data_IF_158549429381
#
_entry.id   IF_158549429381
#
_cell.length_a   1.000
_cell.length_b   1.000
_cell.length_c   1.000
_cell.angle_alpha   90.00
_cell.angle_beta   90.00
_cell.angle_gamma   90.00
#
_symmetry.space_group_name_H-M   'P 1'
#
loop_
_entity.id
_entity.type
_entity.pdbx_description
1 polymer ?
#
# COMPACT_ATOMS: atom_id res chain seq x y z
N UNK A 1 -47.55 70.17 45.90
CA UNK A 1 -47.10 69.22 46.68
C UNK A 1 -48.03 68.18 45.39
N UNK A 2 -46.92 67.07 44.93
CA UNK A 2 -47.34 66.10 44.79
C UNK A 2 -46.00 65.48 44.10
N UNK A 3 -45.41 64.01 44.68
CA UNK A 3 -44.50 63.06 45.22
C UNK A 3 -44.00 63.00 43.91
N UNK A 4 -42.42 62.46 43.39
CA UNK A 4 -42.18 62.42 42.71
C UNK A 4 -41.26 60.74 42.90
N UNK A 5 -41.88 59.77 42.44
CA UNK A 5 -41.40 57.91 42.98
C UNK A 5 -39.86 57.96 42.34
N UNK A 6 -39.09 57.66 42.72
CA UNK A 6 -37.89 56.81 42.82
C UNK A 6 -37.74 55.43 41.44
N UNK A 7 -36.84 55.66 40.47
CA UNK A 7 -36.88 54.26 40.10
C UNK A 7 -35.10 54.32 40.06
N UNK A 8 -34.86 53.63 41.02
CA UNK A 8 -33.25 53.27 40.66
C UNK A 8 -33.18 52.05 39.40
N UNK A 9 -32.00 52.45 38.81
CA UNK A 9 -31.34 51.25 37.47
C UNK A 9 -30.32 51.76 37.16
N UNK A 10 -29.55 50.66 38.24
CA UNK A 10 -28.08 50.28 38.42
C UNK A 10 -27.47 49.45 36.99
N UNK A 11 -27.22 50.55 35.79
CA UNK A 11 -26.56 49.43 34.39
C UNK A 11 -25.01 49.06 35.01
N UNK A 12 -24.90 47.88 34.81
CA UNK A 12 -23.11 47.05 34.73
C UNK A 12 -22.86 47.41 33.41
N UNK A 13 -21.75 48.03 33.39
CA UNK A 13 -20.63 48.24 32.61
C UNK A 13 -20.21 46.88 31.57
N UNK A 14 -20.82 46.13 30.71
CA UNK A 14 -20.74 45.25 29.72
C UNK A 14 -18.92 45.39 29.25
N UNK A 15 -18.18 44.73 29.74
CA UNK A 15 -16.50 44.86 29.46
C UNK A 15 -16.63 44.12 27.63
N UNK A 16 -16.79 44.93 26.54
CA UNK A 16 -16.13 44.26 25.27
C UNK A 16 -14.93 43.92 25.26
N UNK A 17 -14.63 42.65 25.09
CA UNK A 17 -13.26 41.88 24.56
C UNK A 17 -13.60 41.69 23.20
N UNK A 18 -13.22 42.81 22.04
CA UNK A 18 -12.54 41.92 21.37
C UNK A 18 -11.39 41.76 21.21
N UNK A 19 -11.74 40.14 21.17
CA UNK A 19 -10.30 39.28 20.67
C UNK A 19 -10.47 39.05 19.26
N UNK A 20 -9.40 39.74 18.66
CA UNK A 20 -8.87 39.45 16.85
C UNK A 20 -8.77 38.06 17.03
N UNK A 21 -9.58 37.12 16.41
CA UNK A 21 -9.51 36.05 15.59
C UNK A 21 -8.70 36.42 14.45
N UNK A 22 -7.07 35.68 14.70
CA UNK A 22 -6.33 35.32 13.62
C UNK A 22 -6.50 33.91 13.00
N UNK A 23 -6.74 33.60 12.37
CA UNK A 23 -6.66 33.05 11.38
C UNK A 23 -5.15 32.17 11.49
N UNK A 24 -4.60 31.27 12.37
CA UNK A 24 -2.99 30.42 12.10
C UNK A 24 -3.65 29.18 11.21
N UNK A 25 -2.98 29.34 9.96
CA UNK A 25 -2.84 28.30 9.19
C UNK A 25 -2.82 26.55 10.45
N UNK A 26 -4.08 26.02 10.89
CA UNK A 26 -3.29 25.05 11.82
C UNK A 26 -2.54 24.20 10.72
N UNK A 27 -1.22 23.20 10.93
CA UNK A 27 -0.15 22.28 10.88
C UNK A 27 -1.10 21.23 10.86
N UNK A 28 -2.40 20.77 10.52
CA UNK A 28 -3.23 19.91 10.58
C UNK A 28 -4.07 19.48 9.44
N UNK A 29 -3.63 20.01 8.45
CA UNK A 29 -4.04 19.62 7.43
C UNK A 29 -3.01 18.83 6.44
N UNK A 30 -1.69 18.46 7.07
CA UNK A 30 -1.00 17.99 6.35
C UNK A 30 -0.77 16.15 6.58
N UNK A 31 -1.57 15.03 7.34
CA UNK A 31 -1.93 14.23 7.16
C UNK A 31 -3.14 13.92 5.98
N UNK A 32 -3.12 14.31 5.37
CA UNK A 32 -4.05 14.06 3.93
C UNK A 32 -3.82 12.73 3.48
N UNK A 33 -3.93 11.75 3.53
CA UNK A 33 -4.78 10.66 2.90
C UNK A 33 -3.40 10.30 2.05
N UNK A 34 -2.26 10.09 2.65
CA UNK A 34 -1.08 9.53 2.02
C UNK A 34 -1.12 8.75 0.98
N UNK A 35 -1.86 7.78 0.76
CA UNK A 35 -1.69 6.64 -0.56
C UNK A 35 -2.96 5.85 -1.21
N UNK A 36 -4.02 7.43 -1.90
CA UNK A 36 -4.87 6.85 -2.89
C UNK A 36 -4.08 7.39 -4.14
N UNK A 37 -3.49 6.81 -5.12
CA UNK A 37 -3.11 6.77 -6.57
C UNK A 37 -3.16 8.40 -6.60
N UNK A 38 -1.90 9.16 -6.23
CA UNK A 38 -1.93 10.17 -6.49
C UNK A 38 -1.30 10.33 -7.76
N UNK A 39 -0.84 10.11 -8.89
CA UNK A 39 0.16 9.97 -10.26
C UNK A 39 -1.09 9.49 -11.53
N UNK A 40 -0.20 10.02 -12.79
CA UNK A 40 -0.77 10.13 -14.16
C UNK A 40 -1.57 8.38 -14.32
N UNK A 41 -2.72 8.54 -14.45
CA UNK A 41 -3.42 7.35 -14.82
C UNK A 41 -2.76 6.22 -15.55
N UNK A 42 -1.86 6.50 -16.70
CA UNK A 42 -0.90 5.83 -17.47
C UNK A 42 0.17 4.86 -16.27
N UNK A 43 0.51 5.68 -15.27
CA UNK A 43 1.63 5.12 -14.53
C UNK A 43 0.74 3.54 -13.73
N UNK A 44 -0.39 3.67 -13.47
CA UNK A 44 -1.49 2.93 -12.58
C UNK A 44 -1.64 1.99 -13.45
N UNK A 45 -2.14 2.06 -15.21
CA UNK A 45 -2.54 1.46 -15.69
C UNK A 45 -1.35 0.28 -16.17
N UNK A 46 -0.22 0.67 -16.39
CA UNK A 46 1.07 -0.12 -16.46
C UNK A 46 1.43 -0.97 -15.04
N UNK A 47 1.66 -0.36 -13.66
CA UNK A 47 1.45 -1.11 -12.55
C UNK A 47 0.31 -2.13 -12.33
N UNK A 48 -0.79 -1.88 -12.63
CA UNK A 48 -1.36 -3.25 -13.08
C UNK A 48 -0.74 -4.50 -13.92
N UNK A 49 -0.74 -3.75 -15.18
CA UNK A 49 0.18 -4.99 -15.87
C UNK A 49 1.12 -5.94 -15.33
N UNK A 50 1.37 -4.85 -14.14
CA UNK A 50 2.64 -5.52 -13.25
C UNK A 50 2.16 -6.55 -12.15
N UNK A 51 1.00 -6.01 -11.69
CA UNK A 51 0.35 -6.92 -10.71
C UNK A 51 -0.50 -8.16 -11.08
N UNK A 52 -0.77 -8.17 -12.35
CA UNK A 52 -1.66 -8.75 -13.24
C UNK A 52 -0.36 -10.23 -13.36
N UNK A 53 1.43 -9.87 -13.52
CA UNK A 53 2.03 -10.93 -13.95
C UNK A 53 2.33 -11.38 -12.69
N UNK A 54 2.24 -10.26 -11.41
CA UNK A 54 2.52 -11.04 -10.13
C UNK A 54 1.28 -12.38 -9.97
N UNK A 55 0.32 -12.29 -10.27
CA UNK A 55 -0.59 -13.16 -10.13
C UNK A 55 -0.59 -13.92 -10.96
N UNK A 56 -0.05 -14.13 -11.81
CA UNK A 56 0.69 -15.72 -12.74
C UNK A 56 1.53 -15.88 -12.39
N UNK A 57 2.59 -15.44 -11.73
CA UNK A 57 3.72 -16.03 -11.07
C UNK A 57 3.32 -16.73 -9.97
N UNK A 58 2.65 -15.95 -8.66
CA UNK A 58 1.93 -16.69 -7.75
C UNK A 58 1.29 -18.02 -7.85
N UNK A 59 0.09 -17.39 -9.03
CA UNK A 59 -0.52 -19.25 -9.09
C UNK A 59 0.71 -20.28 -9.91
N UNK A 60 1.09 -19.79 -10.83
CA UNK A 60 1.99 -20.87 -11.23
C UNK A 60 3.40 -21.78 -10.20
N UNK A 61 3.34 -20.83 -8.98
CA UNK A 61 3.97 -21.07 -7.85
C UNK A 61 3.20 -22.30 -6.97
N UNK A 62 1.67 -21.66 -6.89
CA UNK A 62 1.08 -22.33 -5.92
C UNK A 62 0.87 -23.73 -6.57
N UNK A 63 0.64 -23.86 -8.27
CA UNK A 63 -0.24 -25.43 -9.06
C UNK A 63 1.70 -26.15 -9.39
N UNK A 64 2.84 -25.42 -8.70
CA UNK A 64 3.78 -26.51 -8.88
C UNK A 64 4.63 -26.26 -10.39
N UNK A 65 4.18 -25.25 -11.30
CA UNK A 65 4.46 -25.08 -12.37
C UNK A 65 5.43 -24.05 -12.49
N UNK A 66 7.09 -24.79 -12.46
CA UNK A 66 8.44 -24.03 -12.40
C UNK A 66 8.57 -23.23 -13.52
N UNK A 67 7.93 -23.92 -14.62
CA UNK A 67 8.43 -23.79 -16.28
C UNK A 67 7.49 -22.45 -16.47
N UNK A 68 6.01 -22.14 -15.90
CA UNK A 68 4.50 -21.05 -15.83
C UNK A 68 5.56 -20.09 -15.17
N UNK A 69 6.55 -20.11 -13.87
CA UNK A 69 6.83 -19.48 -12.68
C UNK A 69 7.78 -18.55 -13.41
N UNK A 70 8.74 -19.59 -14.19
CA UNK A 70 9.70 -18.54 -14.94
C UNK A 70 9.29 -17.83 -16.03
N UNK A 71 8.70 -17.98 -16.46
CA UNK A 71 7.82 -17.23 -17.75
C UNK A 71 6.88 -15.98 -17.00
N UNK A 72 6.65 -16.54 -15.96
CA UNK A 72 5.88 -15.34 -15.42
C UNK A 72 6.61 -13.96 -14.95
N UNK A 73 7.80 -14.79 -14.04
CA UNK A 73 8.56 -13.82 -13.31
C UNK A 73 9.15 -12.83 -14.41
N UNK A 74 9.87 -13.62 -15.56
CA UNK A 74 10.45 -12.90 -16.37
C UNK A 74 9.21 -11.49 -17.35
N UNK A 75 7.99 -12.11 -17.49
CA UNK A 75 6.99 -11.18 -18.22
C UNK A 75 6.61 -10.05 -17.01
N UNK A 76 6.86 -10.39 -15.66
CA UNK A 76 6.69 -9.36 -14.20
C UNK A 76 7.36 -8.47 -14.52
N UNK A 77 9.39 -9.37 -14.74
CA UNK A 77 10.34 -8.30 -14.93
C UNK A 77 10.29 -7.06 -16.07
N UNK A 78 10.00 -7.78 -17.14
CA UNK A 78 9.67 -6.61 -18.54
C UNK A 78 8.63 -5.74 -18.55
N UNK A 79 7.80 -5.71 -17.50
CA UNK A 79 6.46 -5.08 -17.23
C UNK A 79 6.94 -4.10 -16.18
N UNK A 80 7.61 -4.74 -15.23
CA UNK A 80 8.38 -3.39 -14.80
C UNK A 80 9.18 -2.56 -14.95
N UNK A 81 10.53 -3.18 -15.47
CA UNK A 81 11.39 -2.23 -16.53
C UNK A 81 10.75 -0.96 -17.53
N UNK A 82 9.52 -1.35 -17.32
CA UNK A 82 8.73 -0.51 -18.81
C UNK A 82 7.67 0.57 -17.79
N UNK A 83 7.82 0.49 -16.56
CA UNK A 83 7.12 1.31 -15.64
C UNK A 83 7.06 3.25 -15.89
N UNK A 84 6.48 3.94 -16.55
CA UNK A 84 6.66 5.13 -16.94
C UNK A 84 7.23 5.60 -15.75
N UNK A 85 7.76 5.78 -14.93
CA UNK A 85 8.15 6.49 -13.83
C UNK A 85 8.78 7.61 -13.54
N UNK A 86 9.35 8.11 -15.08
CA UNK A 86 9.46 9.54 -15.39
C UNK A 86 7.99 10.34 -15.08
N UNK A 87 6.86 9.66 -15.40
CA UNK A 87 5.51 10.60 -14.81
C UNK A 87 5.18 10.44 -13.61
N UNK A 88 5.91 9.81 -12.51
CA UNK A 88 6.02 10.38 -11.42
C UNK A 88 5.99 11.87 -10.49
N UNK A 89 5.29 12.76 -10.55
CA UNK A 89 5.01 13.84 -10.07
C UNK A 89 5.83 14.04 -8.73
N UNK A 90 6.59 13.45 -7.82
CA UNK A 90 7.27 13.34 -6.78
C UNK A 90 8.43 14.00 -6.26
N UNK A 91 9.20 14.11 -5.90
CA UNK A 91 10.40 14.70 -5.58
C UNK A 91 11.62 13.97 -5.92
N UNK A 92 13.24 14.38 -6.46
CA UNK A 92 14.32 13.69 -6.48
C UNK A 92 14.61 12.27 -5.70
N UNK A 93 14.56 12.70 -4.90
CA UNK A 93 15.03 11.54 -3.46
C UNK A 93 13.84 10.38 -3.56
N UNK A 94 12.40 10.90 -3.35
CA UNK A 94 11.40 9.92 -3.88
C UNK A 94 11.31 9.09 -5.01
N UNK A 95 11.85 10.00 -5.86
CA UNK A 95 11.64 8.59 -7.14
C UNK A 95 12.32 8.14 -7.40
N UNK A 96 14.19 8.06 -6.79
CA UNK A 96 14.86 7.27 -6.52
C UNK A 96 15.26 5.90 -5.83
N UNK A 97 14.33 6.71 -4.57
CA UNK A 97 13.77 5.63 -3.96
C UNK A 97 12.78 4.30 -4.97
N UNK A 98 11.83 4.66 -5.64
CA UNK A 98 10.86 4.41 -6.57
C UNK A 98 11.74 3.43 -7.55
N UNK A 99 12.79 4.01 -8.37
CA UNK A 99 13.16 3.60 -9.20
C UNK A 99 14.56 2.44 -8.74
N UNK A 100 15.28 2.58 -7.59
CA UNK A 100 16.37 1.93 -6.61
C UNK A 100 15.01 0.26 -6.47
N UNK A 101 13.68 1.02 -5.68
CA UNK A 101 12.47 -0.17 -5.42
C UNK A 101 12.63 -1.52 -6.67
N UNK A 102 11.95 -0.59 -8.10
CA UNK A 102 11.98 -1.00 -9.29
C UNK A 102 12.73 -2.01 -9.38
N UNK A 103 14.43 -1.38 -9.97
CA UNK A 103 15.72 -2.26 -9.64
C UNK A 103 15.75 -3.31 -8.76
N UNK A 104 15.82 -3.41 -7.81
CA UNK A 104 16.02 -4.52 -6.89
C UNK A 104 14.66 -5.47 -7.11
N UNK A 105 13.40 -5.46 -7.27
CA UNK A 105 12.11 -6.24 -7.55
C UNK A 105 12.66 -6.64 -9.03
N UNK A 106 13.30 -6.12 -10.52
CA UNK A 106 13.66 -6.61 -11.10
C UNK A 106 14.88 -7.92 -11.32
N UNK A 107 15.95 -7.30 -10.19
CA UNK A 107 17.13 -8.81 -9.84
C UNK A 107 16.42 -9.70 -9.39
N UNK A 108 15.47 -9.46 -8.54
CA UNK A 108 15.31 -10.37 -7.90
C UNK A 108 14.12 -11.32 -8.41
N UNK A 109 13.44 -10.54 -9.38
CA UNK A 109 12.86 -11.68 -10.29
C UNK A 109 13.92 -12.39 -11.17
N UNK A 110 14.83 -12.31 -12.03
CA UNK A 110 15.69 -12.71 -12.49
C UNK A 110 16.71 -13.78 -11.83
N UNK A 111 16.98 -13.67 -10.43
CA UNK A 111 17.33 -14.69 -9.29
C UNK A 111 16.34 -15.60 -9.36
N UNK A 112 14.61 -15.55 -8.98
CA UNK A 112 13.78 -16.62 -8.94
C UNK A 112 13.61 -17.05 -10.12
N UNK A 113 13.82 -16.63 -11.48
CA UNK A 113 13.55 -17.75 -12.74
C UNK A 113 15.18 -18.35 -13.10
N UNK A 114 16.34 -18.17 -12.69
CA UNK A 114 17.15 -18.99 -12.26
C UNK A 114 17.63 -19.95 -11.50
N UNK A 115 16.38 -19.88 -10.26
CA UNK A 115 16.59 -20.76 -9.59
C UNK A 115 16.21 -22.14 -9.57
N UNK A 116 17.10 -23.48 -9.15
CA UNK A 116 16.89 -25.02 -9.85
C UNK A 116 15.39 -25.54 -8.72
N UNK A 117 15.10 -24.97 -8.07
CA UNK A 117 14.01 -25.90 -7.18
C UNK A 117 12.80 -25.09 -7.23
N UNK A 118 11.72 -25.56 -6.87
CA UNK A 118 10.58 -24.72 -6.07
C UNK A 118 10.14 -23.93 -5.24
N UNK A 119 11.34 -24.63 -4.56
CA UNK A 119 11.71 -24.64 -2.77
C UNK A 119 12.26 -23.04 -3.25
N UNK A 120 13.39 -23.04 -3.33
CA UNK A 120 14.30 -21.92 -3.86
C UNK A 120 13.55 -20.64 -4.66
N UNK A 121 12.88 -21.03 -5.30
CA UNK A 121 11.74 -20.27 -6.39
C UNK A 121 10.76 -19.15 -5.37
N UNK A 122 10.03 -20.20 -4.31
CA UNK A 122 9.30 -19.97 -3.21
C UNK A 122 9.90 -18.66 -2.39
N UNK A 123 11.32 -18.85 -1.91
CA UNK A 123 11.61 -18.09 -1.18
C UNK A 123 12.29 -16.46 -1.83
N UNK A 124 12.51 -16.93 -2.84
CA UNK A 124 12.77 -15.80 -3.66
C UNK A 124 11.55 -14.97 -3.68
N UNK A 125 10.31 -15.83 -4.45
CA UNK A 125 9.01 -15.04 -4.26
C UNK A 125 8.45 -14.19 -2.83
N UNK A 126 9.23 -14.64 -1.79
CA UNK A 126 8.78 -14.26 -0.44
C UNK A 126 9.23 -12.87 -0.87
N UNK A 127 10.30 -12.25 -0.92
CA UNK A 127 11.30 -11.21 -1.40
C UNK A 127 10.32 -10.59 -2.09
N UNK A 128 10.07 -10.76 -2.99
CA UNK A 128 9.17 -10.36 -4.35
C UNK A 128 7.87 -9.78 -3.70
N UNK A 129 6.81 -10.48 -2.86
CA UNK A 129 6.01 -10.03 -2.35
C UNK A 129 6.08 -9.10 -1.39
N UNK A 130 7.21 -9.15 -0.43
CA UNK A 130 7.54 -7.80 0.49
C UNK A 130 7.78 -6.49 -0.92
N UNK A 131 9.29 -6.50 -1.29
CA UNK A 131 9.33 -4.99 -2.37
C UNK A 131 8.35 -4.63 -2.84
N UNK A 132 7.39 -5.52 -3.62
CA UNK A 132 5.99 -5.24 -4.24
C UNK A 132 4.66 -4.19 -3.66
N UNK A 133 5.02 -4.80 -2.18
CA UNK A 133 3.99 -4.30 -0.96
C UNK A 133 4.86 -2.61 -0.92
N UNK A 134 6.05 -2.93 -0.37
CA UNK A 134 6.56 -1.47 -0.88
C UNK A 134 6.61 -0.50 -2.03
N UNK A 135 6.52 -0.93 -3.01
CA UNK A 135 6.19 -0.49 -4.15
C UNK A 135 4.84 0.14 -4.09
N UNK A 136 4.00 -0.56 -3.98
CA UNK A 136 2.67 0.00 -3.95
C UNK A 136 2.29 0.45 -3.03
N UNK A 137 2.78 0.68 -1.37
CA UNK A 137 2.92 1.54 -0.48
C UNK A 137 3.74 3.13 -0.94
N UNK A 138 4.43 2.99 -1.63
CA UNK A 138 5.52 4.20 -2.12
C UNK A 138 4.88 4.97 -3.17
N UNK A 139 4.38 4.17 -4.19
CA UNK A 139 3.44 4.56 -5.22
C UNK A 139 2.00 4.68 -5.06
N UNK A 140 1.69 4.35 -4.29
CA UNK A 140 -0.55 4.29 -3.73
C UNK A 140 -0.56 3.42 -4.73
N UNK A 141 -1.83 3.21 -4.97
CA UNK A 141 -2.64 2.10 -6.17
C UNK A 141 -3.79 2.39 -6.38
N UNK A 142 -4.62 2.26 -7.64
CA UNK A 142 -5.39 2.64 -8.14
C UNK A 142 -6.16 1.31 -8.54
N UNK A 143 -7.59 0.97 -7.86
CA UNK A 143 -7.80 -0.37 -8.58
C UNK A 143 -8.93 -0.51 -6.83
N UNK A 144 -9.27 -1.83 -7.03
CA UNK A 144 -10.02 -2.68 -6.15
C UNK A 144 -9.05 -2.45 -4.83
N UNK A 145 -9.37 -2.73 -3.23
CA UNK A 145 -8.73 -3.20 -2.30
C UNK A 145 -7.37 -4.24 -3.03
N UNK A 146 -6.22 -3.99 -2.86
CA UNK A 146 -5.37 -4.85 -2.69
C UNK A 146 -5.02 -5.15 -1.33
N UNK A 147 -5.30 -6.76 -0.98
CA UNK A 147 -5.17 -7.42 0.32
C UNK A 147 -3.58 -7.87 0.44
N UNK A 148 -3.53 -7.73 1.68
CA UNK A 148 -2.27 -8.87 1.87
C UNK A 148 -2.46 -10.12 2.63
N UNK A 149 -2.30 -11.21 2.28
CA UNK A 149 -3.07 -12.38 2.79
C UNK A 149 -1.73 -12.99 3.53
N UNK A 150 -1.75 -13.63 4.83
CA UNK A 150 -0.34 -14.32 5.10
C UNK A 150 -1.34 -16.12 5.83
N UNK A 151 -0.37 -16.41 5.70
CA UNK A 151 -1.05 -18.13 6.02
C UNK A 151 -0.31 -18.29 7.34
N UNK A 152 -0.83 -18.72 8.93
CA UNK A 152 -0.82 -18.91 9.91
C UNK A 152 0.11 -20.47 9.85
N UNK A 153 0.03 -21.62 8.77
CA UNK A 153 0.43 -22.57 8.59
C UNK A 153 1.63 -22.92 7.84
N UNK A 154 2.43 -21.96 7.64
CA UNK A 154 3.89 -22.08 6.54
C UNK A 154 4.91 -22.20 7.96
N UNK A 155 5.44 -23.37 7.83
CA UNK A 155 6.24 -24.09 8.81
C UNK A 155 7.46 -22.93 9.14
N UNK A 156 7.73 -22.03 8.09
CA UNK A 156 8.96 -20.93 8.68
C UNK A 156 8.00 -19.29 9.35
N UNK A 157 7.72 -19.65 11.29
CA UNK A 157 6.39 -18.73 11.20
C UNK A 157 6.86 -17.77 11.28
N UNK A 158 6.04 -16.88 11.01
CA UNK A 158 6.28 -15.24 11.15
C UNK A 158 6.62 -14.47 9.57
N UNK A 159 6.43 -14.89 8.71
CA UNK A 159 6.59 -13.90 7.25
C UNK A 159 5.96 -14.01 6.01
N UNK A 160 5.66 -14.98 5.42
CA UNK A 160 5.20 -15.74 3.99
C UNK A 160 4.04 -15.00 4.33
N UNK A 161 3.69 -14.02 2.95
CA UNK A 161 2.28 -13.45 2.09
C UNK A 161 2.92 -12.98 1.10
N UNK A 162 1.31 -12.93 0.26
CA UNK A 162 1.32 -12.38 -1.03
C UNK A 162 0.20 -11.67 -0.81
N UNK A 163 0.27 -10.38 -2.24
CA UNK A 163 -0.69 -9.61 -2.50
C UNK A 163 -1.60 -10.36 -3.35
N UNK A 164 -3.28 -9.83 -3.21
CA UNK A 164 -4.52 -10.83 -3.57
C UNK A 164 -5.11 -9.27 -3.81
N UNK A 165 -6.11 -9.01 -5.02
CA UNK A 165 -7.26 -8.14 -5.33
C UNK A 165 -8.53 -8.83 -4.83
N UNK A 166 -8.48 -10.36 -4.58
CA UNK A 166 -9.46 -10.93 -3.87
C UNK A 166 -9.07 -11.34 -2.83
N UNK A 167 -9.33 -11.76 -1.45
CA UNK A 167 -9.66 -11.86 -0.27
C UNK A 167 -9.83 -13.30 -0.11
N UNK A 168 -10.92 -14.07 -0.73
CA UNK A 168 -10.68 -15.33 -0.81
C UNK A 168 -10.45 -16.10 -1.86
N UNK A 169 -10.56 -17.45 -1.22
CA UNK A 169 -10.77 -18.16 -2.79
C UNK A 169 -9.10 -18.68 -3.10
N UNK A 170 -8.36 -18.04 -3.12
CA UNK A 170 -6.81 -17.85 -3.68
C UNK A 170 -5.83 -18.68 -3.06
N UNK A 171 -4.99 -19.56 -3.78
CA UNK A 171 -4.53 -20.51 -3.62
C UNK A 171 -2.68 -20.02 -3.11
N UNK A 172 -2.30 -20.79 -1.97
CA UNK A 172 -1.19 -20.49 -1.22
C UNK A 172 -0.11 -20.68 -2.23
N UNK A 173 0.40 -19.76 -2.49
CA UNK A 173 2.03 -19.74 -4.06
C UNK A 173 3.03 -20.88 -3.09
N UNK A 174 3.13 -20.97 -1.45
CA UNK A 174 3.90 -21.54 -0.73
C UNK A 174 4.07 -23.13 -0.78
N UNK A 175 2.58 -22.96 -0.51
CA UNK A 175 2.20 -24.76 -0.20
C UNK A 175 1.23 -25.18 -1.56
N UNK A 176 0.65 -24.74 -2.28
CA UNK A 176 -0.38 -25.15 -3.65
C UNK A 176 -1.48 -25.38 -3.25
N UNK A 177 -1.98 -25.02 -1.65
CA UNK A 177 -3.55 -25.68 -1.20
C UNK A 177 -4.17 -24.03 -1.36
N UNK A 178 -5.48 -24.46 -1.31
CA UNK A 178 -6.79 -22.71 -0.83
C UNK A 178 -5.91 -22.69 0.22
N UNK A 179 -5.69 -21.01 -0.24
CA UNK A 179 -5.75 -20.32 1.38
C UNK A 179 -6.72 -20.47 2.18
N UNK A 180 -6.88 -20.86 3.47
CA UNK A 180 -7.51 -20.88 4.37
C UNK A 180 -7.33 -18.99 5.42
N UNK A 181 -6.43 -18.82 4.73
CA UNK A 181 -5.48 -17.83 5.50
C UNK A 181 -5.96 -16.67 6.73
N UNK A 182 -4.74 -15.59 7.07
CA UNK A 182 -5.64 -14.46 7.90
C UNK A 182 -5.56 -13.43 6.83
N UNK A 183 -6.81 -13.14 6.23
CA UNK A 183 -6.61 -11.96 5.65
C UNK A 183 -6.48 -10.55 6.20
N UNK A 184 -4.91 -10.23 6.34
CA UNK A 184 -4.17 -9.11 6.99
C UNK A 184 -4.34 -7.80 6.19
N UNK A 185 -5.66 -6.90 6.58
CA UNK A 185 -5.49 -5.08 6.05
C UNK A 185 -5.35 -4.93 4.46
N UNK A 186 -6.53 -3.96 4.47
CA UNK A 186 -6.33 -2.98 3.38
C UNK A 186 -4.92 -2.42 3.05
N UNK A 187 -4.25 -2.85 2.01
CA UNK A 187 -2.78 -2.80 2.16
C UNK A 187 -2.05 -1.63 2.02
N UNK A 188 -3.40 -0.50 1.94
CA UNK A 188 -2.97 0.95 1.62
C UNK A 188 -3.62 1.44 2.79
N UNK A 189 -5.02 0.62 3.81
CA UNK A 189 -4.88 1.90 4.70
C UNK A 189 -4.46 0.99 5.75
N UNK A 190 -3.43 1.88 6.32
CA UNK A 190 -2.95 1.52 7.21
C UNK A 190 -3.95 1.62 8.73
N UNK A 191 -4.29 0.40 9.41
CA UNK A 191 -5.02 0.70 10.88
C UNK A 191 -4.03 0.26 11.49
N UNK A 192 -3.74 1.81 12.31
CA UNK A 192 -3.19 1.29 13.75
C UNK A 192 -4.08 0.45 14.49
N UNK A 193 -3.24 -0.95 14.55
CA UNK A 193 -3.36 -1.98 15.28
C UNK A 193 -2.93 -1.93 16.40
N UNK A 194 -3.88 -0.79 17.50
CA UNK A 194 -3.57 -0.67 19.16
C UNK A 194 -3.55 -2.11 19.69
N UNK A 195 -2.44 -2.74 20.31
CA UNK A 195 -2.25 -3.87 20.77
C UNK A 195 -2.93 -3.37 22.36
N UNK A 196 -4.47 -4.04 22.54
CA UNK A 196 -4.94 -4.17 23.87
C UNK A 196 -4.13 -5.37 24.78
#
# INVERSE_FOLDING_TARGET
MILRPLATGMLLATMLVLSCQHPQPTAATQERNLYKAPFAAVFYDSLQEVLVAYDQLRNALAREDTAAANAAARRMQQKLDSLPLKTLAMNSDSLKRVEGSTGSISAELDGLAGESTLADKRDAFFMVSDMCLDLVQLTGWKGSTLYRISDSGTANKTGAYWLSETSSGTENPYTGKRSTGTIITDTLHFHSVSAR
#
